data_IF_477629180607
#
_entry.id   IF_477629180607
#
_cell.length_a   1.000
_cell.length_b   1.000
_cell.length_c   1.000
_cell.angle_alpha   90.00
_cell.angle_beta   90.00
_cell.angle_gamma   90.00
#
_symmetry.space_group_name_H-M   'P 1'
#
loop_
_entity.id
_entity.type
_entity.pdbx_description
1 polymer ?
#
# COMPACT_ATOMS: atom_id res chain seq x y z
N UNK A 1 0.78 17.41 66.80
CA UNK A 1 -0.02 17.54 65.63
C UNK A 1 -0.48 17.37 64.31
N UNK A 2 -0.84 16.47 64.39
CA UNK A 2 -1.09 15.76 62.50
C UNK A 2 -1.57 16.81 61.79
N UNK A 3 -1.27 17.07 60.63
CA UNK A 3 -2.75 17.84 59.53
C UNK A 3 -3.78 17.01 59.07
N UNK A 4 -5.11 17.69 59.35
CA UNK A 4 -6.01 16.63 59.12
C UNK A 4 -6.02 16.09 57.43
N UNK A 5 -5.86 15.17 56.86
CA UNK A 5 -6.37 14.75 55.79
C UNK A 5 -7.19 14.89 55.17
N UNK A 6 -6.39 16.32 53.94
CA UNK A 6 -7.70 16.72 52.91
C UNK A 6 -8.19 15.91 52.14
N UNK A 7 -8.24 14.60 51.81
CA UNK A 7 -8.81 13.17 51.18
C UNK A 7 -10.01 12.94 52.15
N UNK A 8 -10.00 13.92 53.22
CA UNK A 8 -11.37 13.31 54.20
C UNK A 8 -12.47 13.99 54.25
N UNK A 9 -12.17 15.38 53.54
CA UNK A 9 -13.27 16.36 53.75
C UNK A 9 -14.35 16.22 52.91
N UNK A 10 -15.59 16.20 53.09
CA UNK A 10 -16.79 15.94 52.70
C UNK A 10 -17.10 17.21 51.32
N UNK A 11 -16.56 18.01 51.51
CA UNK A 11 -16.60 19.17 50.23
C UNK A 11 -15.85 18.42 49.45
N UNK A 12 -14.53 18.12 49.60
CA UNK A 12 -13.88 17.09 48.67
C UNK A 12 -14.28 15.76 47.60
N UNK A 13 -15.43 14.97 48.38
CA UNK A 13 -15.88 14.46 47.84
C UNK A 13 -17.27 14.79 46.73
N UNK A 14 -17.84 15.84 46.90
CA UNK A 14 -18.70 16.47 46.17
C UNK A 14 -18.03 16.85 44.68
N UNK A 15 -17.44 17.31 44.60
CA UNK A 15 -15.89 18.45 43.67
C UNK A 15 -15.07 17.04 43.08
N UNK A 16 -15.08 15.80 43.64
CA UNK A 16 -14.59 14.82 42.53
C UNK A 16 -15.71 13.82 42.31
N UNK A 17 -16.68 13.42 42.42
CA UNK A 17 -18.08 13.22 41.81
C UNK A 17 -18.39 13.81 40.73
N UNK A 18 -18.48 15.19 40.55
CA UNK A 18 -18.50 16.17 39.38
C UNK A 18 -17.25 16.20 38.42
N UNK A 19 -16.25 16.26 38.99
CA UNK A 19 -14.68 16.13 38.21
C UNK A 19 -15.09 14.89 37.43
N UNK A 20 -15.33 13.42 38.45
CA UNK A 20 -15.38 12.17 37.41
C UNK A 20 -16.72 12.06 36.46
N UNK A 21 -17.73 12.99 36.56
CA UNK A 21 -18.69 12.99 35.87
C UNK A 21 -18.47 14.02 34.48
N UNK A 22 -17.74 14.91 34.85
CA UNK A 22 -17.09 16.02 33.54
C UNK A 22 -16.10 14.98 32.75
N UNK A 23 -15.31 14.60 33.20
CA UNK A 23 -13.88 13.77 32.78
C UNK A 23 -14.88 12.77 32.03
N UNK A 24 -16.31 11.87 32.07
CA UNK A 24 -16.69 10.23 31.63
C UNK A 24 -17.08 11.24 30.26
N UNK A 25 -18.35 12.28 30.80
CA UNK A 25 -18.63 13.19 29.60
C UNK A 25 -17.84 13.45 28.75
N UNK A 26 -16.80 14.32 28.67
CA UNK A 26 -15.79 15.05 27.71
C UNK A 26 -15.44 13.37 26.81
N UNK A 27 -14.95 12.34 27.64
CA UNK A 27 -14.62 11.26 26.56
C UNK A 27 -15.59 10.31 25.94
N UNK A 28 -16.58 10.47 26.47
CA UNK A 28 -17.76 9.97 25.62
C UNK A 28 -18.09 10.91 24.25
N UNK A 29 -18.54 12.29 24.86
CA UNK A 29 -18.12 12.81 23.28
C UNK A 29 -17.36 12.59 22.71
N UNK A 30 -15.78 12.54 22.70
CA UNK A 30 -15.03 12.73 21.87
C UNK A 30 -14.86 11.51 21.42
N UNK A 31 -14.85 10.04 21.89
CA UNK A 31 -15.14 9.01 21.05
C UNK A 31 -16.19 8.64 20.44
N UNK A 32 -17.16 9.56 20.28
CA UNK A 32 -18.75 9.56 19.13
C UNK A 32 -18.05 10.55 18.47
N UNK A 33 -17.43 11.81 18.53
CA UNK A 33 -16.93 12.57 17.91
C UNK A 33 -15.54 11.88 16.63
N UNK A 34 -14.73 11.02 17.39
CA UNK A 34 -13.88 10.20 16.59
C UNK A 34 -14.42 9.08 15.37
N UNK A 35 -15.75 8.61 16.37
CA UNK A 35 -16.33 7.30 15.13
C UNK A 35 -16.52 8.13 14.05
N UNK A 36 -17.88 9.43 14.49
CA UNK A 36 -18.25 10.01 13.55
C UNK A 36 -17.01 10.71 12.32
N UNK A 37 -16.11 10.85 12.24
CA UNK A 37 -15.05 11.53 11.66
C UNK A 37 -14.63 10.03 11.57
N UNK A 38 -14.16 8.88 11.55
CA UNK A 38 -13.59 7.71 10.62
C UNK A 38 -15.20 7.36 9.90
N UNK A 39 -15.96 7.77 10.66
CA UNK A 39 -17.46 6.74 9.52
C UNK A 39 -17.55 8.37 8.42
N UNK A 40 -17.49 8.99 8.36
CA UNK A 40 -17.47 10.02 7.69
C UNK A 40 -16.44 10.05 6.61
N UNK A 41 -15.32 9.56 6.76
CA UNK A 41 -13.90 9.22 6.19
C UNK A 41 -13.98 8.10 4.93
N UNK A 42 -14.69 6.88 5.77
CA UNK A 42 -14.91 5.94 5.61
C UNK A 42 -16.17 5.63 4.25
N UNK A 43 -17.26 6.39 4.59
CA UNK A 43 -18.04 6.59 3.74
C UNK A 43 -17.82 7.62 2.31
N UNK A 44 -16.64 8.34 2.84
CA UNK A 44 -16.18 9.65 1.45
C UNK A 44 -15.48 8.46 0.76
N UNK A 45 -14.64 7.56 1.48
CA UNK A 45 -13.83 6.26 0.54
C UNK A 45 -14.59 5.38 -0.21
N UNK A 46 -16.15 4.94 -0.01
CA UNK A 46 -16.45 4.06 -0.62
C UNK A 46 -16.42 4.90 -2.14
N UNK A 47 -15.65 3.40 -3.01
CA UNK A 47 -15.42 3.72 -4.04
C UNK A 47 -16.65 4.28 -5.04
N UNK A 48 -16.64 5.56 -5.36
CA UNK A 48 -17.57 5.92 -6.35
C UNK A 48 -18.01 4.96 -7.72
N UNK A 49 -18.58 4.47 -7.92
CA UNK A 49 -19.52 3.32 -8.55
C UNK A 49 -18.75 3.47 -9.46
N UNK A 50 -17.50 2.74 -9.59
CA UNK A 50 -16.87 2.21 -10.81
C UNK A 50 -17.63 2.42 -12.21
N UNK A 51 -17.77 3.23 -13.19
CA UNK A 51 -18.18 3.68 -14.13
C UNK A 51 -18.36 1.99 -15.23
N UNK A 52 -19.64 1.77 -15.79
CA UNK A 52 -20.31 0.96 -16.23
C UNK A 52 -18.85 0.10 -17.01
N UNK A 53 -18.49 -1.55 -16.66
CA UNK A 53 -17.40 -2.17 -16.61
C UNK A 53 -16.45 -1.43 -17.76
N UNK A 54 -15.16 -0.58 -17.78
CA UNK A 54 -14.27 -0.25 -18.67
C UNK A 54 -14.25 -2.04 -19.16
N UNK A 55 -14.16 -2.30 -20.24
CA UNK A 55 -13.88 -4.15 -20.83
C UNK A 55 -12.78 -4.40 -20.20
N UNK A 56 -12.04 -5.04 -19.59
CA UNK A 56 -11.11 -4.98 -18.44
C UNK A 56 -10.24 -5.31 -19.97
N UNK A 57 -8.90 -4.85 -19.86
CA UNK A 57 -7.93 -5.24 -20.80
C UNK A 57 -7.78 -6.85 -21.33
N UNK A 58 -7.47 -7.01 -22.33
CA UNK A 58 -7.04 -7.91 -22.83
C UNK A 58 -6.13 -9.13 -22.21
N UNK A 59 -5.97 -10.39 -22.09
CA UNK A 59 -4.77 -10.82 -21.29
C UNK A 59 -3.45 -10.65 -21.88
N UNK A 60 -3.57 -10.58 -23.07
CA UNK A 60 -1.71 -9.88 -23.83
C UNK A 60 -1.53 -8.29 -23.34
N UNK A 61 -2.68 -7.63 -23.55
CA UNK A 61 -2.73 -6.31 -22.96
C UNK A 61 -1.82 -6.04 -21.71
N UNK A 62 -2.28 -7.26 -21.22
CA UNK A 62 -1.81 -7.10 -19.54
C UNK A 62 -0.72 -7.47 -19.32
N UNK A 63 -0.21 -8.49 -20.08
CA UNK A 63 1.02 -8.74 -19.71
C UNK A 63 2.10 -8.28 -20.65
N UNK A 64 1.49 -7.22 -21.59
CA UNK A 64 2.37 -6.64 -22.19
C UNK A 64 2.57 -5.11 -21.23
N UNK A 65 1.84 -4.66 -20.16
CA UNK A 65 1.09 -3.60 -19.53
C UNK A 65 2.30 -4.33 -18.02
N UNK A 66 2.48 -5.53 -17.85
CA UNK A 66 3.41 -6.19 -17.05
C UNK A 66 4.98 -5.67 -17.21
N UNK A 67 5.13 -5.80 -18.11
CA UNK A 67 5.91 -5.81 -19.24
C UNK A 67 7.25 -4.38 -19.08
N UNK A 68 6.28 -3.83 -19.43
CA UNK A 68 6.46 -1.86 -19.79
C UNK A 68 6.87 -1.53 -18.10
N UNK A 69 5.65 -2.55 -17.14
CA UNK A 69 6.31 -1.56 -15.84
C UNK A 69 7.72 -2.09 -15.49
N UNK A 70 8.08 -3.32 -15.62
CA UNK A 70 9.23 -3.72 -15.45
C UNK A 70 10.79 -3.09 -15.98
N UNK A 71 10.29 -2.99 -17.46
CA UNK A 71 11.38 -2.32 -18.29
C UNK A 71 11.78 -0.30 -17.86
N UNK A 72 10.64 -0.04 -17.21
CA UNK A 72 10.29 1.27 -16.68
C UNK A 72 10.79 1.44 -15.13
N UNK A 73 10.74 0.10 -14.82
CA UNK A 73 11.26 -0.09 -13.44
C UNK A 73 12.66 0.16 -12.87
N UNK A 74 13.50 -1.06 -14.31
CA UNK A 74 15.10 -1.16 -14.28
C UNK A 74 15.28 0.38 -15.19
N UNK A 75 14.94 0.63 -15.68
CA UNK A 75 15.05 2.37 -16.05
C UNK A 75 15.63 2.86 -15.12
N UNK A 76 14.20 3.23 -14.29
CA UNK A 76 14.23 4.41 -13.36
C UNK A 76 15.59 4.03 -11.93
N UNK A 77 15.72 3.00 -11.67
CA UNK A 77 16.77 2.21 -10.84
C UNK A 77 18.25 2.40 -11.82
N UNK A 78 18.42 1.91 -12.87
CA UNK A 78 19.42 2.58 -13.26
C UNK A 78 20.04 4.55 -13.53
N UNK A 79 18.86 4.98 -13.83
CA UNK A 79 19.25 6.13 -14.03
C UNK A 79 19.57 6.63 -12.36
N UNK A 80 19.38 6.59 -11.05
CA UNK A 80 19.23 6.37 -10.18
C UNK A 80 20.65 6.19 -9.20
N UNK A 81 21.58 4.89 -9.86
CA UNK A 81 22.23 4.32 -9.33
C UNK A 81 23.41 5.19 -10.34
N UNK A 82 23.37 6.00 -11.29
CA UNK A 82 24.36 6.43 -12.34
C UNK A 82 24.54 7.81 -11.68
N UNK A 83 23.20 8.53 -11.47
CA UNK A 83 23.56 9.47 -11.50
C UNK A 83 23.56 10.65 -10.24
N UNK A 84 23.39 9.92 -9.18
CA UNK A 84 23.22 10.84 -7.76
C UNK A 84 24.41 10.24 -6.87
N UNK A 85 24.69 11.37 -6.21
CA UNK A 85 25.59 11.58 -4.88
C UNK A 85 24.30 11.01 -3.56
N UNK A 86 24.65 9.78 -2.84
CA UNK A 86 24.38 9.15 -2.30
C UNK A 86 22.71 9.90 -1.53
N UNK A 87 23.14 11.31 -1.14
CA UNK A 87 22.17 12.24 -0.28
C UNK A 87 20.91 12.57 -0.70
N UNK A 88 20.31 12.30 -2.35
CA UNK A 88 19.56 12.78 -2.91
C UNK A 88 18.71 12.04 -3.70
N UNK A 89 19.49 10.79 -3.74
CA UNK A 89 19.02 9.20 -4.50
C UNK A 89 17.75 9.13 -3.43
N UNK A 90 18.00 8.65 -2.18
CA UNK A 90 16.77 8.48 -1.49
C UNK A 90 15.26 8.89 -1.90
N UNK A 91 15.49 10.10 -1.38
CA UNK A 91 13.98 11.53 -1.94
C UNK A 91 13.81 11.08 -3.31
N UNK A 92 14.37 10.89 -4.26
CA UNK A 92 14.05 10.56 -5.58
C UNK A 92 13.84 9.15 -6.16
N UNK A 93 14.23 8.50 -4.72
CA UNK A 93 14.11 7.03 -5.41
C UNK A 93 12.66 6.78 -4.79
N UNK A 94 11.92 7.56 -3.75
CA UNK A 94 10.74 7.13 -3.14
C UNK A 94 9.88 8.33 -3.85
N UNK A 95 9.76 9.24 -4.31
CA UNK A 95 9.17 9.63 -5.45
C UNK A 95 9.00 9.15 -6.76
N UNK A 96 9.76 8.33 -7.10
CA UNK A 96 9.87 7.51 -8.59
C UNK A 96 8.78 6.35 -7.91
N UNK A 97 9.00 5.54 -6.67
CA UNK A 97 8.38 4.66 -6.63
C UNK A 97 7.05 4.69 -6.02
N UNK A 98 6.65 6.12 -5.37
CA UNK A 98 5.40 6.52 -5.29
C UNK A 98 4.17 6.78 -6.51
N UNK A 99 4.96 7.35 -7.48
CA UNK A 99 4.30 7.87 -9.00
C UNK A 99 4.13 5.67 -10.01
N UNK A 100 5.11 5.38 -9.25
CA UNK A 100 5.36 3.88 -10.22
C UNK A 100 4.36 3.13 -9.47
N UNK A 101 4.01 2.85 -8.42
CA UNK A 101 3.10 2.00 -7.53
C UNK A 101 1.75 2.48 -7.60
N UNK A 102 1.66 4.08 -8.03
CA UNK A 102 0.15 4.50 -8.58
C UNK A 102 0.18 3.31 -10.30
N UNK A 103 1.20 3.48 -10.87
CA UNK A 103 0.78 3.19 -11.88
C UNK A 103 0.45 1.46 -12.19
N UNK A 104 1.32 0.78 -11.05
CA UNK A 104 0.93 -1.06 -11.20
C UNK A 104 -0.80 -0.64 -10.62
N UNK A 105 -0.68 -0.06 -9.89
CA UNK A 105 -2.49 -0.11 -9.50
C UNK A 105 -3.35 0.10 -9.86
N UNK A 106 -3.36 1.25 -11.09
CA UNK A 106 -3.98 1.11 -11.99
C UNK A 106 -4.00 0.17 -13.26
N UNK A 107 -2.99 -0.48 -13.62
CA UNK A 107 -3.20 -1.49 -14.51
C UNK A 107 -3.88 -2.75 -13.67
N UNK A 108 -3.55 -2.99 -12.37
CA UNK A 108 -3.96 -4.54 -11.94
C UNK A 108 -5.68 -4.01 -11.70
N UNK A 109 -5.92 -2.81 -11.52
CA UNK A 109 -7.15 -2.69 -12.03
C UNK A 109 -8.12 -3.01 -13.01
N UNK A 110 -7.57 -2.43 -14.35
CA UNK A 110 -7.66 -2.59 -15.64
C UNK A 110 -7.93 -3.70 -16.19
N UNK A 111 -6.79 -4.89 -15.61
CA UNK A 111 -6.80 -6.43 -16.34
C UNK A 111 -7.42 -7.15 -15.14
N UNK A 112 -8.45 -7.09 -13.82
CA UNK A 112 -9.08 -7.62 -13.74
C UNK A 112 -8.48 -8.90 -13.25
N UNK A 113 -7.60 -8.78 -11.95
CA UNK A 113 -6.53 -9.57 -11.22
C UNK A 113 -6.71 -10.61 -10.70
N UNK A 114 -8.54 -10.41 -10.01
CA UNK A 114 -9.19 -10.64 -9.40
C UNK A 114 -10.05 -12.32 -10.00
N UNK A 115 -10.07 -12.60 -11.33
CA UNK A 115 -10.53 -13.50 -11.72
C UNK A 115 -9.79 -14.66 -11.62
N UNK A 116 -10.19 -15.96 -11.69
CA UNK A 116 -9.41 -17.06 -11.51
C UNK A 116 -8.29 -17.44 -12.75
N UNK A 117 -9.28 -17.07 -13.85
CA UNK A 117 -8.29 -17.32 -15.31
C UNK A 117 -6.95 -16.34 -14.92
N UNK A 118 -7.15 -15.47 -14.65
CA UNK A 118 -5.61 -14.25 -14.51
C UNK A 118 -5.04 -14.26 -13.18
N UNK A 119 -5.04 -15.43 -12.64
CA UNK A 119 -4.09 -16.26 -11.89
C UNK A 119 -2.76 -16.08 -11.52
N UNK A 120 -2.13 -16.29 -13.11
CA UNK A 120 -1.01 -16.26 -14.03
C UNK A 120 -0.62 -14.57 -13.58
N UNK A 121 -1.21 -13.95 -14.48
CA UNK A 121 -1.17 -12.52 -14.36
C UNK A 121 -0.97 -11.72 -13.11
N UNK A 122 -1.66 -12.27 -11.90
CA UNK A 122 -1.70 -11.67 -10.52
C UNK A 122 -0.66 -12.07 -9.95
N UNK A 123 0.46 -13.52 -10.52
CA UNK A 123 1.41 -13.84 -9.75
C UNK A 123 2.17 -12.69 -10.46
N UNK A 124 2.31 -12.34 -11.58
CA UNK A 124 3.28 -11.39 -12.07
C UNK A 124 3.67 -10.26 -11.68
N UNK A 125 1.89 -9.57 -11.29
CA UNK A 125 1.97 -8.40 -11.16
C UNK A 125 2.51 -8.01 -9.33
N UNK A 126 2.45 -9.43 -8.54
CA UNK A 126 2.75 -9.41 -6.84
C UNK A 126 4.08 -9.45 -7.16
N UNK A 127 4.87 -10.15 -7.94
CA UNK A 127 6.43 -10.39 -8.11
C UNK A 127 7.28 -8.69 -8.39
N UNK A 128 6.14 -7.75 -9.40
CA UNK A 128 6.54 -7.21 -9.62
C UNK A 128 6.76 -5.59 -8.30
N UNK A 129 6.04 -6.29 -8.01
CA UNK A 129 5.43 -5.19 -6.06
C UNK A 129 6.65 -5.74 -5.54
N UNK A 130 7.40 -7.58 -5.21
CA UNK A 130 8.02 -7.80 -4.36
C UNK A 130 9.39 -7.26 -4.55
N UNK A 131 9.86 -6.81 -5.85
CA UNK A 131 11.24 -6.33 -6.80
C UNK A 131 11.36 -5.11 -6.56
N UNK A 132 10.03 -4.16 -6.39
CA UNK A 132 10.25 -2.79 -6.00
C UNK A 132 10.18 -2.84 -4.35
N UNK A 133 9.78 -3.15 -3.64
CA UNK A 133 10.33 -3.48 -2.31
C UNK A 133 11.85 -3.59 -1.98
N UNK A 134 11.71 -4.89 -2.52
CA UNK A 134 13.38 -5.51 -2.39
C UNK A 134 14.30 -4.20 -2.60
N UNK A 135 14.18 -3.18 -4.03
CA UNK A 135 14.94 -2.74 -4.46
C UNK A 135 14.96 -1.29 -3.28
N UNK A 136 14.02 -0.99 -2.70
CA UNK A 136 13.74 -0.08 -1.85
C UNK A 136 14.72 -0.31 -0.90
N UNK A 137 14.26 -1.63 -0.25
CA UNK A 137 15.17 -1.83 1.17
C UNK A 137 16.55 -2.06 1.37
N UNK A 138 17.25 -2.73 0.02
CA UNK A 138 18.30 -3.58 -0.21
C UNK A 138 18.80 -3.24 -1.29
N UNK A 139 18.65 -2.28 -2.27
CA UNK A 139 19.34 -2.38 -3.46
C UNK A 139 20.98 -2.62 -3.87
N UNK A 140 21.56 -2.14 -2.81
CA UNK A 140 22.73 -1.84 -2.59
C UNK A 140 23.70 -3.38 -1.89
N UNK A 141 23.00 -3.82 -0.77
CA UNK A 141 23.75 -4.88 0.10
C UNK A 141 23.36 -6.08 0.27
N UNK A 142 22.52 -6.27 -1.04
CA UNK A 142 21.76 -7.76 -1.23
C UNK A 142 21.78 -7.79 -2.30
N UNK A 143 22.36 -8.14 -3.22
CA UNK A 143 22.53 -8.60 -4.08
C UNK A 143 22.08 -9.81 -4.82
N UNK A 144 22.55 -10.76 -4.12
CA UNK A 144 22.14 -12.22 -4.63
C UNK A 144 20.79 -12.10 -4.16
N UNK A 145 19.95 -11.81 -3.40
CA UNK A 145 18.41 -12.17 -3.39
C UNK A 145 18.04 -11.24 -3.96
N UNK A 146 18.71 -10.01 -4.61
CA UNK A 146 17.81 -9.18 -5.59
C UNK A 146 17.94 -9.75 -7.32
N UNK A 147 19.00 -10.60 -7.27
CA UNK A 147 18.96 -11.17 -8.70
C UNK A 147 17.86 -13.03 -8.40
N UNK A 148 17.57 -13.33 -6.91
CA UNK A 148 16.77 -14.48 -7.16
C UNK A 148 15.72 -14.17 -7.30
N UNK A 149 15.05 -12.79 -7.29
CA UNK A 149 13.33 -12.08 -7.09
C UNK A 149 13.15 -11.61 -8.51
N UNK A 150 14.57 -11.17 -9.30
CA UNK A 150 14.47 -10.80 -10.06
C UNK A 150 14.13 -11.94 -11.49
N UNK A 151 14.76 -12.76 -10.96
CA UNK A 151 14.79 -14.24 -11.74
C UNK A 151 13.25 -15.07 -11.28
N UNK A 152 12.52 -15.13 -10.36
CA UNK A 152 11.33 -15.25 -9.95
C UNK A 152 10.16 -14.10 -10.89
N UNK A 153 10.68 -13.22 -10.85
CA UNK A 153 9.88 -12.41 -12.03
C UNK A 153 10.23 -12.61 -13.29
N UNK A 154 10.88 -13.17 -14.03
CA UNK A 154 11.20 -13.54 -14.93
C UNK A 154 10.44 -15.10 -15.55
N UNK A 155 10.58 -15.92 -14.31
CA UNK A 155 9.87 -17.04 -14.38
C UNK A 155 8.54 -17.19 -14.57
N UNK A 156 7.80 -16.30 -13.10
CA UNK A 156 6.71 -16.26 -13.66
C UNK A 156 6.08 -15.51 -14.68
N UNK A 157 6.50 -14.10 -15.30
CA UNK A 157 6.13 -13.92 -16.76
C UNK A 157 6.50 -14.81 -17.64
N UNK A 158 7.48 -15.56 -17.51
CA UNK A 158 7.39 -16.74 -18.82
C UNK A 158 6.36 -18.14 -18.83
N UNK A 159 5.65 -18.19 -17.68
CA UNK A 159 4.75 -19.17 -17.20
C UNK A 159 3.57 -18.55 -17.66
N UNK A 160 3.08 -16.96 -17.62
CA UNK A 160 2.29 -16.65 -17.66
C UNK A 160 1.81 -16.44 -19.53
N UNK A 161 3.10 -15.94 -19.89
CA UNK A 161 3.31 -16.08 -21.68
C UNK A 161 2.64 -17.38 -21.90
N UNK A 162 3.07 -18.52 -21.31
CA UNK A 162 3.08 -19.86 -21.89
C UNK A 162 1.78 -20.50 -21.83
N UNK A 163 0.75 -19.61 -20.69
CA UNK A 163 -0.22 -20.23 -20.12
C UNK A 163 -1.38 -19.57 -21.03
N UNK A 164 -1.05 -18.75 -21.80
CA UNK A 164 -1.89 -17.92 -22.77
C UNK A 164 -1.66 -18.67 -23.90
N UNK A 165 -0.78 -18.78 -24.36
CA UNK A 165 -0.26 -19.90 -25.60
C UNK A 165 -1.19 -20.95 -25.87
N UNK A 166 -1.08 -21.80 -24.57
CA UNK A 166 -2.02 -23.03 -25.06
C UNK A 166 -3.30 -22.89 -24.48
N UNK A 167 -3.79 -21.51 -24.57
CA UNK A 167 -5.14 -20.93 -24.11
C UNK A 167 -5.89 -20.83 -25.62
N UNK A 168 -5.43 -20.07 -26.31
CA UNK A 168 -5.40 -19.72 -28.10
C UNK A 168 -5.52 -20.98 -28.51
N UNK A 169 -7.09 -20.53 -29.30
CA UNK A 169 -7.79 -21.85 -30.30
C UNK A 169 -6.69 -22.05 -31.20
#
# INVERSE_FOLDING_TARGET
MSAPDPRKDPRFRRYRGAAYGIYITLTALFSIWILWNVSRSVAAMTPEKLPPAAQALSYRDCLAGARALWDELEAGREKLVRVSPARDTDQEWMRFRTEWMQRLRVRESECDLQSRERAPLRTVYGRLEVVLDLYTTHAVQYADEVGGTVDAFHAAFKAAANSHAAQAP
#
